data_IF_902402242029
#
_entry.id   IF_902402242029
#
_cell.length_a   1.000
_cell.length_b   1.000
_cell.length_c   1.000
_cell.angle_alpha   90.00
_cell.angle_beta   90.00
_cell.angle_gamma   90.00
#
_symmetry.space_group_name_H-M   'P 1'
#
loop_
_entity.id
_entity.type
_entity.pdbx_description
1 polymer ?
#
# COMPACT_ATOMS: atom_id res chain seq x y z
N UNK A 1 -17.68 7.86 -9.78
CA UNK A 1 -16.57 7.28 -9.86
C UNK A 1 -16.13 7.24 -11.17
N UNK A 2 -15.07 6.80 -12.10
CA UNK A 2 -14.87 6.83 -13.07
C UNK A 2 -13.99 5.66 -13.05
N UNK A 3 -13.16 5.49 -14.48
CA UNK A 3 -12.47 4.41 -14.45
C UNK A 3 -10.82 5.00 -13.75
N UNK A 4 -10.92 4.06 -12.43
CA UNK A 4 -8.90 3.89 -11.63
C UNK A 4 -8.09 2.98 -12.43
N UNK A 5 -7.59 3.55 -13.11
CA UNK A 5 -6.02 3.09 -13.93
C UNK A 5 -5.19 2.60 -12.79
N UNK A 6 -4.71 1.08 -12.75
CA UNK A 6 -3.55 0.22 -11.70
C UNK A 6 -2.49 0.71 -12.28
N UNK A 7 -1.53 1.43 -11.76
CA UNK A 7 -0.13 2.10 -11.71
C UNK A 7 0.71 0.88 -12.12
N UNK A 8 1.46 1.38 -13.07
CA UNK A 8 2.93 0.37 -13.40
C UNK A 8 3.51 0.39 -12.07
N UNK A 9 3.76 -0.54 -11.17
CA UNK A 9 4.67 -0.71 -10.08
C UNK A 9 4.85 -2.29 -10.61
N UNK A 10 6.15 -2.46 -9.74
CA UNK A 10 6.26 -3.81 -9.69
C UNK A 10 5.61 -4.59 -8.99
N UNK A 11 5.75 -4.54 -7.45
CA UNK A 11 5.15 -4.25 -6.94
C UNK A 11 3.92 -3.39 -6.13
N UNK A 12 3.19 -3.98 -4.52
CA UNK A 12 2.08 -2.99 -4.75
C UNK A 12 0.85 -2.41 -5.55
N UNK A 13 1.06 -2.65 -6.97
CA UNK A 13 -0.03 -1.91 -7.77
C UNK A 13 -1.74 -1.75 -7.05
N UNK A 14 -1.83 -2.75 -6.25
CA UNK A 14 -3.53 -2.52 -5.96
C UNK A 14 -3.28 -1.76 -4.74
N UNK A 15 -2.38 -1.71 -4.03
CA UNK A 15 -1.94 -0.85 -2.53
C UNK A 15 -2.12 0.71 -3.11
N UNK A 16 -1.41 0.98 -4.15
CA UNK A 16 -1.16 2.09 -5.30
C UNK A 16 -2.10 2.75 -5.51
N UNK A 17 -3.33 1.64 -6.39
CA UNK A 17 -4.31 1.92 -7.19
C UNK A 17 -5.49 2.61 -5.53
N UNK A 18 -5.81 1.94 -4.22
CA UNK A 18 -6.83 1.75 -3.21
C UNK A 18 -6.10 3.53 -2.86
N UNK A 19 -4.91 3.81 -2.79
CA UNK A 19 -4.63 5.44 -2.40
C UNK A 19 -5.10 6.28 -3.47
N UNK A 20 -4.84 5.92 -4.80
CA UNK A 20 -5.64 6.90 -5.50
C UNK A 20 -6.80 7.10 -5.48
N UNK A 21 -7.95 5.70 -5.53
CA UNK A 21 -9.24 5.94 -4.91
C UNK A 21 -9.61 6.66 -3.69
N UNK A 22 -8.71 6.79 -2.54
CA UNK A 22 -9.29 7.11 -1.54
C UNK A 22 -9.02 8.74 -1.77
N UNK A 23 -7.86 9.41 -2.32
CA UNK A 23 -7.64 10.50 -2.48
C UNK A 23 -8.83 11.11 -3.57
N UNK A 24 -9.54 10.41 -3.93
CA UNK A 24 -10.87 10.71 -4.86
C UNK A 24 -11.99 10.82 -4.48
N UNK A 25 -12.43 9.77 -3.26
CA UNK A 25 -13.25 9.30 -2.47
C UNK A 25 -13.38 10.21 -1.70
N UNK A 26 -12.68 11.23 -0.89
CA UNK A 26 -12.64 12.18 0.49
C UNK A 26 -12.35 10.88 1.81
N UNK A 27 -13.67 10.28 1.56
CA UNK A 27 -13.26 8.73 2.87
C UNK A 27 -13.64 7.48 2.65
N UNK A 28 -13.09 6.61 2.86
CA UNK A 28 -13.74 5.21 3.16
C UNK A 28 -14.18 4.57 4.71
N UNK A 29 -15.32 3.83 4.32
CA UNK A 29 -15.73 3.06 5.17
C UNK A 29 -15.43 1.75 5.56
N UNK A 30 -15.16 1.04 6.54
CA UNK A 30 -14.58 -0.05 6.65
C UNK A 30 -15.39 -1.00 7.41
N UNK A 31 -15.75 -2.34 6.54
CA UNK A 31 -16.74 -3.21 6.65
C UNK A 31 -16.11 -3.80 7.62
N UNK A 32 -17.07 -3.94 8.95
CA UNK A 32 -16.16 -4.96 10.32
C UNK A 32 -16.62 -6.57 10.34
N UNK A 33 -17.33 -6.79 9.33
CA UNK A 33 -17.88 -8.60 8.92
C UNK A 33 -16.23 -8.89 7.79
N UNK A 34 -16.29 -10.29 8.18
CA UNK A 34 -15.29 -11.46 7.35
C UNK A 34 -16.15 -11.61 6.17
N UNK A 35 -16.11 -10.83 4.76
CA UNK A 35 -16.33 -10.82 3.60
C UNK A 35 -15.67 -11.87 2.54
N UNK A 36 -14.22 -12.00 2.90
CA UNK A 36 -13.14 -12.75 2.84
C UNK A 36 -12.39 -13.70 2.94
N UNK A 37 -11.91 -14.84 2.44
CA UNK A 37 -10.72 -15.59 2.83
C UNK A 37 -9.87 -15.59 1.97
N UNK A 38 -8.43 -15.59 2.82
CA UNK A 38 -7.33 -15.87 2.36
C UNK A 38 -6.64 -17.06 2.13
N UNK A 39 -6.15 -17.46 1.36
CA UNK A 39 -4.96 -18.72 1.36
C UNK A 39 -3.72 -18.35 1.80
N UNK A 40 -3.31 -18.90 2.97
CA UNK A 40 -1.91 -18.87 3.43
C UNK A 40 -0.92 -19.87 2.61
N UNK A 41 0.04 -19.22 1.95
CA UNK A 41 1.14 -20.25 1.53
C UNK A 41 2.22 -19.42 1.49
N UNK A 42 3.10 -20.95 1.36
CA UNK A 42 4.47 -20.52 1.29
C UNK A 42 5.39 -19.47 -0.27
N UNK A 43 5.08 -18.16 0.03
CA UNK A 43 4.95 -17.54 -1.33
C UNK A 43 5.26 -16.31 -1.20
N UNK A 44 6.31 -15.68 -1.36
CA UNK A 44 6.46 -14.01 -1.87
C UNK A 44 7.06 -13.07 -1.48
N UNK A 45 6.46 -13.44 -0.08
CA UNK A 45 6.54 -12.10 1.14
C UNK A 45 7.73 -12.52 1.96
N UNK A 46 8.64 -13.62 1.81
CA UNK A 46 9.69 -14.36 2.94
C UNK A 46 10.70 -13.13 2.73
N UNK A 47 10.73 -12.35 2.10
CA UNK A 47 11.82 -11.42 1.47
C UNK A 47 11.08 -10.17 2.26
N UNK A 48 11.33 -10.10 3.26
CA UNK A 48 11.33 -8.63 4.35
C UNK A 48 12.24 -7.18 3.80
N UNK A 49 12.97 -7.82 3.13
CA UNK A 49 14.22 -6.49 2.54
C UNK A 49 13.26 -5.96 1.05
N UNK A 50 12.62 -6.75 0.21
CA UNK A 50 12.43 -6.17 -0.63
C UNK A 50 11.34 -5.07 -0.21
N UNK A 51 10.32 -6.03 0.18
CA UNK A 51 9.26 -5.52 0.94
C UNK A 51 9.26 -4.32 1.44
N UNK A 52 10.46 -3.88 1.84
CA UNK A 52 10.75 -2.62 2.74
C UNK A 52 10.65 -1.64 1.26
N UNK A 53 11.37 -2.61 0.23
CA UNK A 53 11.84 -1.19 -1.39
C UNK A 53 10.88 -1.04 -1.98
N UNK A 54 9.81 -2.11 -2.23
CA UNK A 54 8.71 -1.69 -2.71
C UNK A 54 7.99 -0.93 -2.22
N UNK A 55 7.71 -0.67 -0.74
CA UNK A 55 6.77 -0.41 0.35
C UNK A 55 7.32 1.49 0.41
N UNK A 56 8.36 1.96 0.10
CA UNK A 56 9.31 3.48 0.03
C UNK A 56 9.33 4.03 -0.98
N UNK A 57 8.82 3.15 -2.57
CA UNK A 57 8.76 3.38 -3.55
C UNK A 57 7.65 4.03 -4.18
N UNK A 58 6.04 2.98 -3.37
CA UNK A 58 4.85 3.95 -3.24
C UNK A 58 4.87 5.22 -2.28
N UNK A 59 5.88 5.67 -1.61
CA UNK A 59 5.46 6.84 -1.04
C UNK A 59 6.47 7.75 -2.16
N UNK A 60 7.81 7.31 -2.44
CA UNK A 60 8.92 8.11 -3.07
C UNK A 60 8.02 8.80 -4.94
N UNK A 61 7.89 7.36 -5.06
CA UNK A 61 8.17 7.47 -6.72
C UNK A 61 6.51 7.75 -6.86
N UNK A 62 5.15 6.66 -6.44
CA UNK A 62 4.05 6.69 -6.59
C UNK A 62 3.04 7.99 -6.33
N UNK A 63 3.39 8.41 -4.69
CA UNK A 63 2.52 9.54 -4.53
C UNK A 63 3.73 10.92 -4.37
N UNK A 64 4.81 10.92 -4.81
CA UNK A 64 5.62 11.91 -5.39
C UNK A 64 6.31 12.85 -4.13
N UNK A 65 6.26 12.14 -2.70
CA UNK A 65 6.83 12.72 -1.77
C UNK A 65 8.33 12.50 -1.57
N UNK A 66 8.44 13.81 -0.66
CA UNK A 66 9.88 14.44 -0.29
C UNK A 66 10.40 13.19 0.48
N UNK A 67 12.26 12.57 0.62
CA UNK A 67 12.72 11.47 1.27
C UNK A 67 11.98 11.71 2.42
N UNK A 68 12.56 12.63 3.32
CA UNK A 68 11.75 12.72 4.74
C UNK A 68 10.55 12.24 4.76
N UNK A 69 9.52 12.94 4.15
CA UNK A 69 8.07 12.77 4.58
C UNK A 69 7.78 11.11 3.78
N UNK A 70 8.55 10.30 3.17
CA UNK A 70 8.27 8.74 2.63
C UNK A 70 9.15 7.72 3.79
N UNK A 71 10.37 8.57 4.93
CA UNK A 71 10.90 7.98 5.37
C UNK A 71 9.80 7.52 7.03
N UNK A 72 9.37 8.82 7.06
CA UNK A 72 8.20 8.94 8.34
C UNK A 72 7.34 8.30 7.68
N UNK A 73 6.68 8.37 6.79
CA UNK A 73 5.35 6.88 6.19
C UNK A 73 5.79 5.47 6.57
N UNK A 74 7.15 5.10 5.87
CA UNK A 74 7.41 3.90 6.38
C UNK A 74 7.76 3.18 7.54
N UNK A 75 8.25 4.71 8.48
CA UNK A 75 8.09 4.38 10.00
C UNK A 75 6.49 4.02 10.33
N UNK A 76 5.40 4.58 10.11
CA UNK A 76 4.59 5.00 10.69
C UNK A 76 3.78 3.76 10.15
N UNK A 77 4.28 3.20 8.90
CA UNK A 77 3.61 1.80 8.01
C UNK A 77 4.59 0.47 9.17
N UNK A 78 5.38 0.64 9.34
CA UNK A 78 5.93 -0.10 10.45
C UNK A 78 5.08 -0.63 11.90
N UNK A 79 5.23 0.31 12.39
CA UNK A 79 4.28 0.40 13.31
C UNK A 79 2.90 -0.11 13.34
N UNK A 80 2.26 0.63 12.81
CA UNK A 80 0.59 0.31 12.59
C UNK A 80 0.80 -1.75 11.94
N UNK A 81 1.76 -2.00 11.02
CA UNK A 81 1.96 -3.07 10.59
C UNK A 81 1.98 -4.41 11.52
N UNK A 82 2.96 -3.66 12.80
CA UNK A 82 3.37 -5.23 13.64
C UNK A 82 3.12 -4.83 14.68
N UNK A 83 2.42 -3.96 15.21
CA UNK A 83 1.99 -3.90 16.52
C UNK A 83 0.45 -4.01 16.30
#
# INVERSE_FOLDING_TARGET
MGKITIPSLRKRQDWAMWLDVLKKAEFAIGIQEPIASYRLSDGLSANKIELIKHNYAVYRKHLGYSAMKSYWNMMLFFMSSFL
#
